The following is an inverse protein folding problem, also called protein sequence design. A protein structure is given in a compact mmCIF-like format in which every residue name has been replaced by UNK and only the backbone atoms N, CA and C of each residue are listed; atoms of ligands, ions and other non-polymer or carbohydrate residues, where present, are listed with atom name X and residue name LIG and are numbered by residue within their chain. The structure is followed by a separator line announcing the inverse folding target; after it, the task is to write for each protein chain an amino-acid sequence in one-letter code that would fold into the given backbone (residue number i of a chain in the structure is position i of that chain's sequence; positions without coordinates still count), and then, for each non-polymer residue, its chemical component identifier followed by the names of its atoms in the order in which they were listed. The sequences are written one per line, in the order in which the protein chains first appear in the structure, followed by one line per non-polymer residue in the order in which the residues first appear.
data_IF_292820238751
#
_entry.id   IF_292820238751
#
_cell.length_a   1.000
_cell.length_b   1.000
_cell.length_c   1.000
_cell.angle_alpha   90.00
_cell.angle_beta   90.00
_cell.angle_gamma   90.00
#
_symmetry.space_group_name_H-M   'P 1'
#
loop_
_entity.id
_entity.type
_entity.pdbx_description
1 polymer ?
#
# COMPACT_ATOMS: atom_id res chain seq x y z
N UNK A 1 -3.33 5.74 5.47
CA UNK A 1 -1.79 6.14 4.96
C UNK A 1 -1.96 7.26 3.64
N UNK A 2 -2.72 6.87 3.14
CA UNK A 2 -3.17 7.23 1.38
C UNK A 2 -3.65 8.63 1.82
N UNK A 3 -4.47 8.61 2.30
CA UNK A 3 -5.42 9.56 2.75
C UNK A 3 -4.46 10.75 3.72
N UNK A 4 -4.07 10.33 4.41
CA UNK A 4 -3.32 11.45 4.98
C UNK A 4 -2.03 11.90 4.47
N UNK A 5 -1.64 11.21 3.73
CA UNK A 5 -0.69 11.98 2.51
C UNK A 5 -1.52 13.10 2.12
N UNK A 6 -2.68 13.09 1.50
CA UNK A 6 -3.49 13.81 0.57
C UNK A 6 -4.07 14.81 1.42
N UNK A 7 -4.48 14.78 3.34
CA UNK A 7 -4.88 15.46 3.78
C UNK A 7 -4.12 17.00 4.30
N UNK A 8 -2.69 16.24 4.59
CA UNK A 8 -1.53 17.08 4.53
C UNK A 8 -0.77 17.47 4.05
N UNK A 9 -1.25 17.36 2.49
CA UNK A 9 -0.06 17.68 1.34
C UNK A 9 0.15 19.17 1.10
N UNK A 10 -0.78 20.04 1.98
CA UNK A 10 -0.69 21.54 1.95
C UNK A 10 -0.12 22.11 3.47
N UNK A 11 0.60 21.35 4.14
CA UNK A 11 0.86 21.58 5.56
C UNK A 11 1.97 22.23 5.66
N UNK A 12 1.76 23.37 6.68
CA UNK A 12 2.93 24.52 6.97
C UNK A 12 4.41 23.49 7.33
N UNK A 13 5.39 23.26 6.53
CA UNK A 13 6.68 23.14 6.80
C UNK A 13 7.17 22.93 8.65
N UNK A 14 6.85 24.39 8.72
CA UNK A 14 7.29 24.35 10.33
C UNK A 14 5.84 24.40 11.25
N UNK A 15 4.67 23.73 11.03
CA UNK A 15 3.76 23.63 11.68
C UNK A 15 3.70 22.16 12.62
N UNK A 16 2.75 21.87 13.28
CA UNK A 16 2.55 20.79 14.23
C UNK A 16 1.31 19.94 13.89
N UNK A 17 1.88 19.02 13.14
CA UNK A 17 0.71 18.10 13.09
C UNK A 17 0.05 17.14 14.13
N UNK A 18 -0.78 16.69 14.68
CA UNK A 18 -1.39 15.34 15.77
C UNK A 18 -0.51 14.25 15.24
N UNK A 19 0.33 12.91 15.48
CA UNK A 19 0.43 11.65 15.18
C UNK A 19 2.23 12.26 13.75
N UNK A 20 2.39 13.04 13.45
CA UNK A 20 3.30 13.22 12.81
C UNK A 20 4.77 13.97 13.59
N UNK A 21 6.09 13.70 14.04
CA UNK A 21 6.82 14.54 14.42
C UNK A 21 7.32 15.88 13.87
N UNK A 22 7.47 15.63 12.33
CA UNK A 22 7.69 16.44 11.42
C UNK A 22 6.64 16.51 10.26
N UNK A 23 6.65 17.93 9.87
CA UNK A 23 5.87 17.76 8.42
C UNK A 23 6.41 18.07 7.25
N UNK A 24 8.06 18.57 7.42
CA UNK A 24 8.95 18.54 6.38
C UNK A 24 10.10 17.38 7.21
N UNK A 25 10.09 16.09 7.24
CA UNK A 25 11.32 15.32 7.15
C UNK A 25 12.64 15.40 6.87
N UNK A 26 13.75 15.99 7.02
CA UNK A 26 15.03 15.96 6.17
C UNK A 26 14.66 17.10 5.45
N UNK A 27 14.43 16.63 4.39
CA UNK A 27 14.49 16.89 2.77
C UNK A 27 13.07 16.83 2.15
N UNK A 28 12.16 15.53 2.93
CA UNK A 28 10.92 15.11 2.66
C UNK A 28 9.63 15.91 3.05
N UNK A 29 8.77 16.68 2.36
CA UNK A 29 7.73 16.87 3.05
C UNK A 29 6.61 15.56 2.40
N UNK A 30 5.55 15.48 4.16
CA UNK A 30 4.47 14.75 3.60
C UNK A 30 4.06 14.55 1.95
N UNK A 31 3.80 15.78 0.98
CA UNK A 31 3.48 15.95 0.03
C UNK A 31 3.97 14.90 -0.96
N UNK A 32 5.32 14.70 -0.03
CA UNK A 32 6.94 14.15 -1.55
C UNK A 32 6.47 12.56 -1.30
N UNK A 33 5.57 12.28 -0.58
CA UNK A 33 5.47 10.85 -0.12
C UNK A 33 4.40 10.39 -1.86
N UNK A 34 5.05 9.66 -3.06
CA UNK A 34 4.43 9.27 -4.07
C UNK A 34 3.92 7.81 -4.17
N UNK A 35 2.58 7.76 -3.74
CA UNK A 35 2.50 6.21 -4.21
C UNK A 35 2.89 6.04 -5.89
N UNK A 36 3.18 4.81 -6.10
CA UNK A 36 4.13 4.60 -7.01
C UNK A 36 3.83 3.01 -7.23
N UNK A 37 3.59 2.14 -6.02
CA UNK A 37 2.93 0.94 -6.58
C UNK A 37 2.04 0.17 -5.93
N UNK A 38 1.32 -0.82 -5.65
CA UNK A 38 0.56 -1.55 -4.84
C UNK A 38 0.16 -2.81 -5.14
N UNK A 39 -0.01 -3.51 -3.90
CA UNK A 39 -0.02 -5.68 -4.02
C UNK A 39 -1.53 -5.81 -2.92
N UNK A 40 -1.99 -6.62 -3.96
CA UNK A 40 -2.97 -7.04 -2.42
C UNK A 40 -3.43 -8.28 -3.04
N UNK A 41 -4.56 -8.95 -2.51
CA UNK A 41 -4.83 -10.47 -2.88
C UNK A 41 -6.37 -10.74 -3.50
N UNK A 42 -7.33 -9.85 -2.57
CA UNK A 42 -8.55 -9.33 -2.80
C UNK A 42 -8.53 -9.12 -3.86
N UNK A 43 -10.03 -10.04 -4.99
CA UNK A 43 -10.79 -9.79 -5.77
C UNK A 43 -11.42 -8.51 -6.05
N UNK A 44 -11.69 -7.74 -5.07
CA UNK A 44 -12.35 -6.61 -4.95
C UNK A 44 -11.08 -5.40 -4.86
N UNK A 45 -9.89 -5.88 -4.77
CA UNK A 45 -8.84 -4.42 -4.56
C UNK A 45 -7.81 -4.71 -6.08
N UNK A 46 -7.47 -6.29 -6.57
CA UNK A 46 -7.08 -6.03 -7.32
C UNK A 46 -7.41 -5.76 -9.15
N UNK A 47 -6.52 -4.83 -9.61
CA UNK A 47 -7.22 -4.21 -10.99
C UNK A 47 -7.55 -2.91 -10.38
N UNK A 48 -7.75 -2.37 -9.19
CA UNK A 48 -8.57 -1.30 -9.23
C UNK A 48 -7.40 -0.36 -9.10
N UNK A 49 -7.95 0.90 -9.39
CA UNK A 49 -6.91 2.41 -8.95
C UNK A 49 -6.60 2.21 -7.48
N UNK A 50 -5.62 2.48 -6.79
CA UNK A 50 -5.76 2.40 -5.67
C UNK A 50 -6.26 4.02 -4.92
N UNK A 51 -6.72 5.13 -5.18
CA UNK A 51 -7.54 5.68 -4.38
C UNK A 51 -8.83 4.90 -4.58
N UNK A 52 -9.54 4.08 -5.10
CA UNK A 52 -10.31 3.37 -4.90
C UNK A 52 -10.34 2.26 -3.78
N UNK A 53 -9.17 0.92 -4.34
CA UNK A 53 -9.07 0.20 -3.54
C UNK A 53 -9.02 0.09 -1.93
N UNK A 54 -8.22 1.90 -1.22
CA UNK A 54 -8.01 1.89 -0.33
C UNK A 54 -9.72 2.17 0.80
N UNK A 55 -10.61 1.99 -0.04
CA UNK A 55 -12.26 2.41 0.52
C UNK A 55 -12.73 0.77 0.46
N UNK A 56 -12.26 -0.52 -0.79
CA UNK A 56 -13.00 -1.37 -1.28
C UNK A 56 -12.82 -2.60 -0.24
N UNK A 57 -13.73 -3.64 -0.19
CA UNK A 57 -13.76 -4.84 0.26
C UNK A 57 -14.20 -4.39 1.74
N UNK A 58 -13.26 -4.60 2.75
CA UNK A 58 -13.88 -4.83 4.26
C UNK A 58 -13.04 -3.26 4.91
N UNK A 59 -12.49 -3.15 4.18
CA UNK A 59 -11.92 -1.78 4.32
C UNK A 59 -13.24 -0.72 4.76
N UNK A 60 -13.20 -0.11 6.42
CA UNK A 60 -13.90 0.74 7.28
C UNK A 60 -13.79 1.55 7.79
N UNK A 61 -12.25 2.05 7.51
CA UNK A 61 -11.83 3.37 8.63
C UNK A 61 -12.59 4.67 8.23
N UNK A 62 -12.21 5.63 9.04
CA UNK A 62 -12.61 6.99 8.95
C UNK A 62 -12.16 7.53 7.49
N UNK A 63 -13.46 8.26 7.18
CA UNK A 63 -12.53 8.74 5.54
C UNK A 63 -12.56 10.27 6.25
N UNK A 64 -11.25 11.00 5.92
CA UNK A 64 -10.61 12.10 5.97
C UNK A 64 -10.22 13.08 4.90
N UNK A 65 -10.04 12.59 3.77
CA UNK A 65 -10.02 12.84 2.75
C UNK A 65 -10.34 12.21 1.59
N UNK A 66 -10.74 12.86 0.54
CA UNK A 66 -10.96 12.83 -1.07
C UNK A 66 -9.83 12.22 -1.71
N UNK A 67 -9.10 11.11 -1.69
CA UNK A 67 -8.03 10.85 -2.62
C UNK A 67 -8.19 10.84 -3.86
N UNK A 68 -8.00 11.80 -4.87
CA UNK A 68 -7.73 11.79 -6.27
C UNK A 68 -7.68 10.38 -6.72
N UNK A 69 -8.04 9.96 -7.85
CA UNK A 69 -7.23 8.87 -8.80
C UNK A 69 -5.47 8.79 -9.18
N UNK A 70 -5.38 7.95 -8.55
CA UNK A 70 -3.48 7.97 -9.07
C UNK A 70 -2.93 7.04 -9.92
N UNK A 71 -3.42 7.14 -10.94
CA UNK A 71 -3.35 6.26 -11.83
C UNK A 71 -2.11 5.10 -11.67
N UNK A 72 -2.31 4.35 -10.50
CA UNK A 72 -1.60 3.33 -9.69
C UNK A 72 -2.56 2.04 -9.58
N UNK A 73 -2.58 1.45 -10.60
CA UNK A 73 -3.38 -0.07 -10.71
C UNK A 73 -2.79 -1.25 -9.26
N UNK A 74 -3.48 -1.40 -8.39
CA UNK A 74 -3.70 -2.11 -7.36
C UNK A 74 -3.11 -4.06 -7.93
N UNK A 75 -1.71 -4.51 -8.20
CA UNK A 75 -1.39 -5.60 -8.86
C UNK A 75 -1.45 -6.87 -7.65
N UNK A 76 -1.42 -7.98 -8.50
CA UNK A 76 -1.84 -9.38 -7.86
C UNK A 76 -0.34 -9.66 -7.51
N UNK A 77 -0.38 -9.51 -6.14
CA UNK A 77 0.85 -9.87 -4.93
C UNK A 77 0.76 -11.53 -4.44
N UNK A 78 1.94 -12.22 -4.31
CA UNK A 78 2.00 -13.33 -4.04
C UNK A 78 1.21 -13.65 -2.39
N UNK A 79 0.21 -14.79 -2.46
CA UNK A 79 -0.35 -14.44 -1.16
C UNK A 79 -0.10 -15.12 0.17
N UNK A 80 0.83 -16.63 -0.19
CA UNK A 80 1.59 -17.51 0.58
C UNK A 80 0.63 -17.73 2.03
N UNK A 81 1.20 -17.48 3.32
CA UNK A 81 0.49 -17.52 4.26
C UNK A 81 -0.30 -15.79 4.85
N UNK A 82 -0.54 -15.10 4.11
CA UNK A 82 -1.44 -13.97 4.11
C UNK A 82 -2.45 -14.33 4.36
N UNK A 83 -3.70 -15.30 3.58
CA UNK A 83 -5.03 -15.06 4.22
C UNK A 83 -4.83 -16.30 5.23
N UNK A 84 -5.50 -16.17 6.46
CA UNK A 84 -6.11 -16.79 7.54
C UNK A 84 -7.33 -17.79 7.24
N UNK A 85 -7.72 -18.62 7.89
CA UNK A 85 -9.09 -19.11 7.93
C UNK A 85 -10.21 -17.92 7.28
N UNK A 86 -10.46 -17.11 8.64
CA UNK A 86 -11.66 -16.02 8.98
C UNK A 86 -11.29 -15.37 7.56
N UNK A 87 -9.92 -14.79 7.02
CA UNK A 87 -9.69 -14.15 6.04
C UNK A 87 -10.66 -15.29 4.44
N UNK A 88 -10.16 -15.86 4.55
CA UNK A 88 -10.94 -16.76 3.50
C UNK A 88 -12.39 -16.73 3.66
N UNK A 89 -13.00 -16.90 4.46
CA UNK A 89 -14.44 -16.78 4.88
C UNK A 89 -15.33 -15.44 4.34
N UNK A 90 -14.40 -14.55 4.52
CA UNK A 90 -15.01 -12.99 4.45
C UNK A 90 -14.80 -12.73 3.09
N UNK A 91 -13.51 -12.83 2.29
CA UNK A 91 -13.18 -12.53 0.99
C UNK A 91 -12.77 -13.52 -0.15
N UNK A 92 -13.10 -12.92 -1.34
CA UNK A 92 -12.51 -13.78 -2.61
C UNK A 92 -11.46 -13.34 -3.11
N UNK A 93 -10.15 -14.52 -2.83
CA UNK A 93 -8.91 -14.38 -3.67
C UNK A 93 -9.03 -14.30 -5.04
N UNK A 94 -8.38 -13.07 -5.58
CA UNK A 94 -8.05 -12.61 -7.01
C UNK A 94 -7.81 -13.70 -7.69
N UNK A 95 -8.48 -14.27 -8.80
CA UNK A 95 -8.05 -15.14 -9.57
C UNK A 95 -6.70 -14.45 -10.42
N UNK A 96 -6.71 -13.39 -10.93
CA UNK A 96 -5.40 -12.77 -11.45
C UNK A 96 -3.61 -13.86 -11.07
N UNK A 97 -3.04 -13.99 -11.75
CA UNK A 97 -1.65 -14.26 -11.66
C UNK A 97 -0.62 -13.42 -10.97
N UNK A 98 -0.27 -13.90 -9.78
CA UNK A 98 0.93 -12.96 -9.22
C UNK A 98 1.65 -12.13 -9.96
N UNK A 99 2.41 -11.23 -10.35
CA UNK A 99 3.29 -10.64 -10.96
C UNK A 99 4.98 -11.11 -9.78
N UNK A 100 5.26 -10.63 -10.87
CA UNK A 100 7.07 -10.84 -10.72
C UNK A 100 7.02 -9.47 -9.68
N UNK A 101 7.35 -9.76 -8.36
CA UNK A 101 7.28 -8.68 -7.42
C UNK A 101 8.88 -7.30 -7.62
N UNK A 102 9.75 -8.60 -7.70
CA UNK A 102 11.09 -7.99 -7.82
C UNK A 102 11.42 -6.91 -9.36
N UNK A 103 10.65 -7.15 -10.21
CA UNK A 103 10.78 -6.71 -11.76
C UNK A 103 9.69 -5.01 -11.51
N UNK A 104 8.17 -5.73 -11.11
CA UNK A 104 7.31 -4.44 -10.53
C UNK A 104 8.40 -3.12 -9.71
N UNK A 105 8.80 -3.43 -8.83
CA UNK A 105 9.43 -2.66 -7.75
C UNK A 105 10.80 -1.80 -8.53
N UNK A 106 11.43 -2.76 -9.42
CA UNK A 106 12.41 -2.20 -10.39
C UNK A 106 11.86 -0.85 -11.69
N UNK A 107 11.23 -1.36 -12.04
CA UNK A 107 10.20 -0.52 -13.15
C UNK A 107 9.73 0.11 -12.70
N UNK A 108 9.15 0.65 -11.67
CA UNK A 108 8.67 1.57 -10.67
C UNK A 108 9.69 2.25 -9.81
N UNK A 109 11.05 2.26 -10.10
CA UNK A 109 11.78 2.53 -9.40
C UNK A 109 11.65 2.91 -7.69
N UNK A 110 10.98 1.68 -6.89
CA UNK A 110 10.42 2.15 -5.81
C UNK A 110 11.75 2.08 -4.75
N UNK A 111 11.23 3.74 -3.92
CA UNK A 111 12.67 3.37 -2.46
C UNK A 111 11.84 2.80 -1.87
N UNK A 112 11.35 2.64 -1.39
CA UNK A 112 10.18 2.22 0.03
C UNK A 112 9.10 1.17 -0.28
N UNK A 113 9.04 0.01 0.21
CA UNK A 113 8.58 -1.04 0.50
C UNK A 113 7.38 -1.19 1.84
N UNK A 114 6.15 -0.26 2.04
CA UNK A 114 5.83 -0.51 3.29
C UNK A 114 4.69 -1.68 3.07
N UNK A 115 4.94 -2.68 4.58
CA UNK A 115 4.18 -4.56 4.65
C UNK A 115 3.47 -4.08 5.44
N UNK A 116 2.14 -3.83 5.13
CA UNK A 116 0.73 -4.22 5.70
C UNK A 116 0.16 -5.78 6.03
N UNK A 117 0.72 -6.42 6.14
CA UNK A 117 0.27 -8.02 5.51
C UNK A 117 -0.35 -7.78 7.18
N UNK A 118 -1.22 -9.13 6.94
CA UNK A 118 -2.19 -9.55 8.08
C UNK A 118 -0.93 -10.83 9.36
N UNK A 119 -1.44 -9.96 10.96
CA UNK A 119 -0.78 -10.96 11.60
C UNK A 119 -0.56 -12.30 11.09
N UNK A 120 0.84 -12.92 11.55
CA UNK A 120 0.71 -14.20 11.64
C UNK A 120 1.45 -14.82 10.31
N UNK A 121 1.73 -13.60 8.81
CA UNK A 121 2.07 -14.10 7.71
C UNK A 121 3.48 -13.92 7.67
N UNK A 122 4.17 -14.81 8.10
CA UNK A 122 5.67 -14.82 8.25
C UNK A 122 6.23 -15.21 7.32
N UNK A 123 5.75 -15.80 6.38
CA UNK A 123 6.14 -16.38 5.08
C UNK A 123 6.10 -15.24 3.53
N UNK A 124 5.11 -14.88 3.86
CA UNK A 124 4.35 -13.69 3.07
C UNK A 124 5.65 -12.53 3.39
N UNK A 125 5.74 -12.28 4.71
CA UNK A 125 6.53 -11.08 5.04
C UNK A 125 8.21 -11.16 4.30
N UNK A 126 8.42 -12.56 4.59
CA UNK A 126 9.93 -12.74 4.65
C UNK A 126 9.70 -12.79 2.76
N UNK A 127 9.17 -13.06 2.20
CA UNK A 127 9.25 -13.13 0.70
C UNK A 127 8.86 -11.73 0.62
N UNK A 128 8.04 -10.55 0.59
CA UNK A 128 8.49 -9.38 -0.06
C UNK A 128 9.33 -8.73 0.69
N UNK A 129 9.64 -8.68 1.78
CA UNK A 129 11.31 -8.28 2.56
C UNK A 129 12.52 -9.02 1.40
N UNK A 130 12.75 -10.31 0.93
CA UNK A 130 13.49 -10.85 0.11
C UNK A 130 12.99 -9.82 -1.14
N UNK A 131 12.27 -9.78 -1.57
CA UNK A 131 11.80 -9.27 -3.03
C UNK A 131 12.17 -7.01 -3.12
N UNK A 132 12.15 -7.17 -1.86
CA UNK A 132 12.53 -5.46 -1.50
C UNK A 132 14.44 -5.42 -1.50
N UNK A 133 14.93 -6.46 -1.28
CA UNK A 133 15.96 -6.72 -1.07
C UNK A 133 17.07 -6.76 -2.74
N UNK A 134 16.31 -7.86 -3.26
CA UNK A 134 16.40 -8.12 -4.68
C UNK A 134 16.18 -6.77 -5.79
N UNK A 135 15.38 -6.24 -5.27
CA UNK A 135 15.13 -5.03 -6.75
C UNK A 135 15.66 -3.68 -6.20
N UNK A 136 16.95 -3.83 -5.42
CA UNK A 136 17.94 -2.55 -5.55
C UNK A 136 18.84 -3.00 -7.24
#
# INVERSE_FOLDING_TARGET
LVQGVEYYKDADPAGKVPGLMHVQFGDYHVSDVEFVAAFDVDAKKVGLDLADAIGASENNTIKIADVPNTGVTVQRGHTHDGLGKYYRQTIEESTDTPVDVVQVLKDKQVDVLVCYLPVGSEVAAKFYAQCAIDAK
#
